data_IF_965288107950
#
_entry.id   IF_965288107950
#
_cell.length_a   1.000
_cell.length_b   1.000
_cell.length_c   1.000
_cell.angle_alpha   90.00
_cell.angle_beta   90.00
_cell.angle_gamma   90.00
#
_symmetry.space_group_name_H-M   'P 1'
#
loop_
_entity.id
_entity.type
_entity.pdbx_description
1 polymer ?
#
# COMPACT_ATOMS: atom_id res chain seq x y z
N UNK A 1 30.72 -28.43 -70.20
CA UNK A 1 30.00 -29.40 -71.18
C UNK A 1 28.45 -29.85 -70.64
N UNK A 2 27.67 -29.07 -71.04
CA UNK A 2 26.52 -29.13 -71.04
C UNK A 2 25.17 -29.08 -69.73
N UNK A 3 24.94 -28.21 -69.99
CA UNK A 3 23.49 -27.84 -70.56
C UNK A 3 22.21 -28.59 -69.86
N UNK A 4 21.59 -28.37 -68.87
CA UNK A 4 19.87 -28.35 -69.01
C UNK A 4 19.29 -28.94 -67.97
N UNK A 5 18.51 -27.58 -67.49
CA UNK A 5 17.28 -26.86 -68.32
C UNK A 5 15.69 -27.71 -67.43
N UNK A 6 15.18 -26.78 -67.45
CA UNK A 6 13.29 -26.67 -67.10
C UNK A 6 12.89 -27.51 -65.74
N UNK A 7 11.49 -26.91 -64.94
CA UNK A 7 11.08 -26.55 -65.79
C UNK A 7 10.54 -25.96 -64.40
N UNK A 8 9.64 -24.70 -64.36
CA UNK A 8 7.91 -24.40 -64.52
C UNK A 8 7.06 -25.09 -63.56
N UNK A 9 6.49 -25.08 -62.61
CA UNK A 9 5.13 -25.29 -62.25
C UNK A 9 4.23 -24.64 -60.68
N UNK A 10 3.84 -23.85 -61.02
CA UNK A 10 2.85 -22.75 -60.37
C UNK A 10 1.95 -23.91 -60.10
N UNK A 11 2.02 -23.54 -58.19
CA UNK A 11 0.62 -24.05 -57.53
C UNK A 11 0.47 -23.01 -56.40
N UNK A 12 -0.42 -22.27 -56.66
CA UNK A 12 -1.27 -21.31 -55.25
C UNK A 12 -2.19 -22.21 -54.95
N UNK A 13 -1.44 -22.42 -53.43
CA UNK A 13 -2.49 -23.34 -52.57
C UNK A 13 -2.40 -21.90 -51.37
N UNK A 14 -3.51 -21.19 -51.38
CA UNK A 14 -4.22 -20.65 -50.57
C UNK A 14 -4.65 -21.58 -49.37
N UNK A 15 -3.82 -20.75 -48.23
CA UNK A 15 -4.01 -21.04 -46.71
C UNK A 15 -4.32 -19.96 -46.23
N UNK A 16 -5.26 -20.40 -45.56
CA UNK A 16 -6.38 -19.84 -44.76
C UNK A 16 -5.84 -18.66 -43.45
N UNK A 17 -5.80 -18.04 -43.45
CA UNK A 17 -5.80 -16.94 -42.03
C UNK A 17 -7.00 -17.80 -41.44
N UNK A 18 -6.35 -18.24 -39.86
CA UNK A 18 -6.91 -18.48 -38.29
C UNK A 18 -5.68 -18.50 -37.86
N UNK A 19 -5.65 -17.24 -36.93
CA UNK A 19 -5.02 -17.37 -35.96
C UNK A 19 -4.87 -16.02 -35.57
N UNK A 20 -5.90 -15.49 -34.97
CA UNK A 20 -6.50 -14.17 -34.36
C UNK A 20 -7.49 -14.37 -33.35
N UNK A 21 -7.08 -14.78 -32.09
CA UNK A 21 -7.70 -15.15 -30.94
C UNK A 21 -7.21 -15.66 -29.95
N UNK A 22 -6.20 -15.05 -29.72
CA UNK A 22 -5.16 -15.06 -28.58
C UNK A 22 -4.55 -13.95 -28.04
N UNK A 23 -4.46 -12.76 -28.36
CA UNK A 23 -4.16 -11.70 -27.76
C UNK A 23 -5.03 -10.60 -27.25
N UNK A 24 -6.41 -10.51 -27.63
CA UNK A 24 -6.92 -9.92 -26.80
C UNK A 24 -7.68 -9.65 -25.77
N UNK A 25 -6.66 -10.68 -24.71
CA UNK A 25 -7.65 -10.87 -23.17
C UNK A 25 -7.02 -10.13 -22.46
N UNK A 26 -5.99 -9.79 -22.46
CA UNK A 26 -4.91 -9.05 -21.64
C UNK A 26 -4.96 -7.91 -21.61
N UNK A 27 -6.41 -7.31 -22.15
CA UNK A 27 -6.44 -5.37 -22.23
C UNK A 27 -7.65 -5.06 -21.60
N UNK A 28 -8.81 -5.79 -21.18
CA UNK A 28 -10.08 -6.24 -20.61
C UNK A 28 -10.63 -6.12 -18.91
N UNK A 29 -9.37 -5.95 -18.07
CA UNK A 29 -9.09 -6.64 -16.83
C UNK A 29 -9.07 -4.91 -15.74
N UNK A 30 -9.08 -4.24 -16.77
CA UNK A 30 -8.47 -2.54 -16.01
C UNK A 30 -9.82 -2.21 -15.41
N UNK A 31 -10.98 -2.17 -15.84
CA UNK A 31 -12.30 -1.03 -15.53
C UNK A 31 -13.05 -1.78 -15.08
N UNK A 32 -12.92 -1.99 -13.80
CA UNK A 32 -13.99 -2.34 -12.36
C UNK A 32 -13.70 -1.33 -11.86
N UNK A 33 -14.31 0.10 -12.12
CA UNK A 33 -14.20 1.10 -11.33
C UNK A 33 -14.98 0.76 -10.39
N UNK A 34 -15.11 0.27 -9.21
CA UNK A 34 -15.36 0.13 -7.99
C UNK A 34 -14.63 1.14 -6.62
N UNK A 35 -15.66 2.29 -6.35
CA UNK A 35 -15.04 2.99 -5.23
C UNK A 35 -13.94 2.05 -4.42
N UNK A 36 -12.69 3.29 -4.13
CA UNK A 36 -12.33 3.23 -3.03
C UNK A 36 -11.13 2.59 -2.36
N UNK A 37 -11.03 1.40 -3.53
CA UNK A 37 -9.92 0.25 -2.90
C UNK A 37 -8.68 0.98 -2.98
N UNK A 38 -8.13 1.24 -2.09
CA UNK A 38 -6.62 1.44 -2.37
C UNK A 38 -5.90 0.71 -2.68
N UNK A 39 -4.99 0.75 -3.97
CA UNK A 39 -4.29 -0.03 -4.39
C UNK A 39 -3.10 -0.63 -3.65
N UNK A 40 -2.92 -1.77 -2.65
CA UNK A 40 -1.57 -2.09 -2.00
C UNK A 40 -0.35 -2.41 -2.22
N UNK A 41 0.22 -1.16 -2.07
CA UNK A 41 1.56 -0.83 -2.90
C UNK A 41 2.37 -2.17 -2.24
N UNK A 42 3.48 -2.89 -3.35
CA UNK A 42 4.07 -3.57 -3.00
C UNK A 42 5.25 -3.10 -2.24
N UNK A 43 5.91 -3.87 -1.06
CA UNK A 43 7.21 -3.73 -0.45
C UNK A 43 7.97 -4.09 -1.54
N UNK A 44 9.52 -3.37 -1.33
CA UNK A 44 10.96 -3.80 -2.21
C UNK A 44 11.47 -4.97 -1.01
N UNK A 45 12.61 -4.97 -1.67
CA UNK A 45 13.46 -6.06 -0.98
C UNK A 45 13.73 -6.08 0.25
N UNK A 46 13.80 -4.50 1.12
CA UNK A 46 13.99 -4.24 2.63
C UNK A 46 13.06 -3.87 2.99
N UNK A 47 12.05 -4.57 2.65
CA UNK A 47 10.49 -4.00 3.27
C UNK A 47 10.17 -2.41 3.11
N UNK A 48 10.66 -1.52 2.22
CA UNK A 48 10.23 0.15 1.93
C UNK A 48 8.70 -0.48 0.98
N UNK A 49 7.86 0.63 1.71
CA UNK A 49 6.73 0.84 0.59
C UNK A 49 6.47 2.62 0.13
N UNK A 50 6.20 2.76 -0.66
CA UNK A 50 6.01 4.24 -1.16
C UNK A 50 4.87 4.37 -1.37
N UNK A 51 3.93 4.75 -0.42
CA UNK A 51 2.23 4.75 -0.29
C UNK A 51 1.32 5.87 -1.10
N UNK A 52 2.01 7.28 -0.76
CA UNK A 52 2.08 8.82 -1.16
C UNK A 52 3.10 9.40 -1.35
N UNK A 53 2.53 10.71 -1.78
CA UNK A 53 3.48 11.72 -1.58
C UNK A 53 3.49 12.40 -0.46
N UNK A 54 5.04 12.12 0.30
CA UNK A 54 5.13 12.65 1.84
C UNK A 54 4.72 11.57 2.77
N UNK A 55 4.59 10.38 2.02
CA UNK A 55 4.02 9.17 3.22
C UNK A 55 5.20 7.86 2.92
N UNK A 56 5.65 7.27 3.22
CA UNK A 56 6.56 6.21 3.61
C UNK A 56 6.43 5.24 4.11
N UNK A 57 6.42 3.94 4.20
CA UNK A 57 6.36 2.80 4.77
C UNK A 57 7.42 1.97 4.73
N UNK A 58 8.17 1.40 5.75
CA UNK A 58 9.27 0.34 6.10
C UNK A 58 8.24 -0.43 6.76
N UNK A 59 8.17 -2.22 6.46
CA UNK A 59 8.05 -2.88 7.20
C UNK A 59 9.05 -3.98 7.91
N UNK A 60 8.98 -3.87 9.12
CA UNK A 60 10.18 -4.24 10.11
C UNK A 60 9.61 -5.65 10.77
N UNK A 61 8.69 -5.87 10.78
CA UNK A 61 7.52 -7.23 10.90
C UNK A 61 6.52 -7.62 9.99
N UNK A 62 6.35 -8.95 9.49
CA UNK A 62 5.68 -9.27 8.43
C UNK A 62 4.05 -10.01 9.19
N UNK A 63 2.70 -9.90 8.74
CA UNK A 63 2.09 -10.16 9.08
C UNK A 63 1.47 -11.17 8.81
N UNK A 64 0.27 -11.32 8.90
CA UNK A 64 -0.87 -12.59 8.63
C UNK A 64 -2.01 -12.66 8.00
N UNK A 65 -2.77 -13.13 7.09
CA UNK A 65 -4.20 -13.02 7.18
C UNK A 65 -4.57 -12.10 6.33
N UNK A 66 -5.92 -11.47 5.99
CA UNK A 66 -5.89 -10.82 4.84
C UNK A 66 -5.40 -9.28 5.77
N UNK A 67 -5.89 -8.65 4.78
CA UNK A 67 -5.10 -7.01 4.34
C UNK A 67 -6.41 -5.93 5.27
N UNK A 68 -5.79 -4.81 5.60
CA UNK A 68 -6.44 -4.37 5.86
C UNK A 68 -6.83 -3.34 4.92
N UNK A 69 -8.86 -3.31 4.88
CA UNK A 69 -9.00 -2.16 3.74
C UNK A 69 -9.99 -1.49 4.47
N UNK A 70 -10.39 0.05 3.97
CA UNK A 70 -11.53 0.85 3.97
C UNK A 70 -12.43 0.15 5.04
N UNK A 71 -12.56 1.16 5.79
CA UNK A 71 -13.89 0.53 6.89
C UNK A 71 -13.72 -0.17 7.95
N UNK A 72 -12.83 -0.88 7.71
CA UNK A 72 -12.53 -2.18 8.88
C UNK A 72 -11.84 -0.90 10.29
N UNK A 73 -11.86 -1.74 11.35
CA UNK A 73 -12.07 -1.70 12.88
C UNK A 73 -10.21 -2.30 13.13
N UNK A 74 -9.57 -1.31 13.26
CA UNK A 74 -8.40 -1.59 13.49
C UNK A 74 -7.68 -1.39 14.52
N UNK A 75 -7.21 -2.34 15.89
CA UNK A 75 -6.52 -2.05 16.93
C UNK A 75 -5.11 -1.93 16.67
N UNK A 76 -3.99 -1.09 16.82
CA UNK A 76 -3.17 -0.61 16.61
C UNK A 76 -2.45 -0.69 18.17
N UNK A 77 -1.06 -1.18 18.55
CA UNK A 77 -0.17 -0.56 19.59
C UNK A 77 1.00 0.52 18.00
N UNK A 78 1.32 1.15 18.98
CA UNK A 78 1.97 2.41 18.03
C UNK A 78 2.65 2.99 19.14
N UNK A 79 4.24 3.65 18.53
CA UNK A 79 5.05 4.51 19.45
C UNK A 79 5.06 6.15 18.24
N UNK A 80 5.17 7.30 18.41
CA UNK A 80 5.33 8.39 18.33
C UNK A 80 6.51 9.22 18.39
N UNK A 81 7.47 9.25 17.52
CA UNK A 81 8.53 9.79 17.86
C UNK A 81 8.37 11.42 16.83
N UNK A 82 8.81 12.26 16.64
CA UNK A 82 9.28 13.51 15.91
C UNK A 82 10.64 12.62 15.03
N UNK A 83 10.20 13.33 13.65
CA UNK A 83 11.07 12.60 13.02
C UNK A 83 12.66 13.66 13.26
N UNK A 84 13.99 12.93 13.36
CA UNK A 84 14.95 13.09 13.19
C UNK A 84 15.86 12.49 11.96
N UNK A 85 16.43 12.92 11.33
CA UNK A 85 17.57 12.86 10.25
C UNK A 85 19.01 12.15 11.08
N UNK A 86 19.15 12.45 11.74
CA UNK A 86 20.50 12.45 12.33
C UNK A 86 20.09 11.23 13.63
N UNK A 87 19.16 11.07 14.06
CA UNK A 87 18.64 10.26 14.92
C UNK A 87 19.02 8.50 14.52
N UNK A 88 19.17 7.74 15.25
CA UNK A 88 19.34 6.24 14.86
C UNK A 88 17.74 5.29 14.34
N UNK A 89 17.68 5.34 12.94
CA UNK A 89 16.61 4.89 12.96
C UNK A 89 15.39 6.23 12.88
N UNK A 90 15.63 7.59 12.51
CA UNK A 90 15.11 8.49 12.27
C UNK A 90 13.94 8.91 14.01
N UNK A 91 14.00 8.08 14.41
CA UNK A 91 13.79 8.05 15.98
C UNK A 91 14.54 9.31 17.02
N UNK A 92 13.64 10.57 16.36
CA UNK A 92 13.99 11.59 17.44
C UNK A 92 13.25 11.66 18.87
N UNK A 93 12.92 12.67 19.36
CA UNK A 93 11.65 13.04 20.37
C UNK A 93 10.89 12.04 20.39
N UNK A 94 10.47 11.20 21.66
CA UNK A 94 9.59 10.49 21.98
C UNK A 94 8.22 11.37 22.32
N UNK A 95 7.14 11.45 21.61
CA UNK A 95 5.71 12.43 21.91
C UNK A 95 5.03 11.59 22.52
N UNK A 96 4.38 10.10 22.04
CA UNK A 96 3.70 9.22 22.57
C UNK A 96 3.64 8.01 22.39
N UNK A 97 2.98 7.03 23.64
CA UNK A 97 2.91 5.88 22.95
C UNK A 97 1.80 4.70 23.61
N UNK A 98 1.43 4.03 23.01
CA UNK A 98 0.25 3.04 23.10
C UNK A 98 0.75 2.62 24.76
N UNK A 99 1.54 2.32 25.02
CA UNK A 99 2.37 1.60 26.15
C UNK A 99 2.16 -0.39 25.92
N UNK A 100 1.52 -0.41 25.20
CA UNK A 100 1.51 -2.17 24.86
C UNK A 100 -0.04 -2.68 25.92
N UNK A 101 -0.21 -1.75 26.91
CA UNK A 101 -1.12 -2.46 27.24
C UNK A 101 -2.79 -2.27 26.66
N UNK A 102 -3.04 -1.48 26.05
CA UNK A 102 -4.65 -1.12 25.07
C UNK A 102 -3.96 -0.92 24.09
N UNK A 103 -4.33 -1.82 23.17
CA UNK A 103 -4.71 -1.02 21.46
C UNK A 103 -5.30 0.01 21.50
N UNK A 104 -5.14 0.99 20.92
CA UNK A 104 -5.71 2.11 20.02
C UNK A 104 -6.69 1.55 18.54
N UNK A 105 -8.26 2.11 18.83
CA UNK A 105 -8.81 1.24 18.31
C UNK A 105 -9.73 2.65 17.08
N UNK A 106 -9.27 2.52 15.74
CA UNK A 106 -10.22 3.27 14.70
C UNK A 106 -10.53 2.67 13.79
N UNK A 107 -11.44 3.50 13.09
CA UNK A 107 -12.02 3.03 11.78
C UNK A 107 -11.01 3.42 10.87
N UNK A 108 -10.73 2.72 9.68
CA UNK A 108 -9.43 3.06 8.56
C UNK A 108 -10.69 4.18 7.25
N UNK A 109 -9.93 5.26 6.92
CA UNK A 109 -10.88 5.88 6.07
C UNK A 109 -11.65 6.31 6.43
N UNK A 110 -11.73 6.84 7.78
CA UNK A 110 -13.03 7.46 8.87
C UNK A 110 -12.57 9.22 8.84
N UNK A 111 -11.86 9.15 8.82
CA UNK A 111 -11.14 10.52 9.38
C UNK A 111 -11.15 10.82 10.84
N UNK A 112 -11.09 9.62 11.41
CA UNK A 112 -10.83 9.89 12.77
C UNK A 112 -9.46 10.16 12.97
N UNK A 113 -8.40 9.82 12.25
CA UNK A 113 -6.96 9.68 13.01
C UNK A 113 -6.30 10.99 11.51
N UNK A 114 -5.33 11.55 11.47
CA UNK A 114 -4.23 11.72 10.59
C UNK A 114 -4.22 11.09 9.20
N UNK A 115 -4.20 11.73 8.21
CA UNK A 115 -4.52 10.98 7.01
C UNK A 115 -3.24 10.15 6.56
N UNK A 116 -2.31 10.65 7.25
CA UNK A 116 -1.01 9.68 7.18
C UNK A 116 -1.36 8.33 7.75
N UNK A 117 -2.28 8.12 8.59
CA UNK A 117 -2.46 6.73 9.69
C UNK A 117 -3.81 6.48 8.60
N UNK A 118 -4.63 6.67 7.65
CA UNK A 118 -5.89 6.34 7.37
C UNK A 118 -5.19 5.66 5.58
N UNK A 119 -4.23 6.05 5.51
CA UNK A 119 -3.54 5.43 4.22
C UNK A 119 -2.22 4.98 4.27
N UNK A 120 -1.77 4.94 5.65
CA UNK A 120 -0.34 3.93 6.06
C UNK A 120 -0.87 2.50 6.86
N UNK A 121 -1.98 2.80 7.41
CA UNK A 121 -2.49 1.13 8.24
C UNK A 121 -3.50 0.64 7.03
N UNK A 122 -3.86 1.14 5.93
CA UNK A 122 -4.34 0.37 4.87
C UNK A 122 -3.29 -0.56 4.16
N UNK A 123 -4.02 -1.77 3.89
CA UNK A 123 -3.32 -2.86 3.03
C UNK A 123 -2.23 -3.59 4.31
N UNK A 124 -2.22 -3.43 5.73
CA UNK A 124 -1.27 -4.00 6.90
C UNK A 124 -2.20 -5.81 6.97
N UNK A 125 -1.27 -6.72 7.34
CA UNK A 125 -1.81 -7.73 7.52
C UNK A 125 -1.63 -7.59 9.49
N UNK A 126 -2.48 -8.20 9.37
CA UNK A 126 -2.67 -8.18 11.70
C UNK A 126 -1.15 -9.25 11.89
N UNK A 127 -0.70 -8.58 12.68
CA UNK A 127 0.83 -8.62 13.23
C UNK A 127 1.77 -8.05 12.84
N UNK A 128 1.56 -7.06 11.75
CA UNK A 128 2.64 -6.73 11.08
C UNK A 128 3.07 -5.32 11.98
N UNK A 129 4.33 -4.88 11.71
CA UNK A 129 4.98 -4.05 12.06
C UNK A 129 5.18 -3.04 11.40
N UNK A 130 4.77 -2.10 11.15
CA UNK A 130 5.52 -0.51 10.29
C UNK A 130 5.89 0.11 10.44
N UNK A 131 6.80 0.85 10.19
CA UNK A 131 7.60 2.45 10.30
C UNK A 131 7.02 3.34 9.18
N UNK A 132 5.97 4.25 9.93
CA UNK A 132 5.55 5.11 8.86
C UNK A 132 6.13 6.80 9.22
N UNK A 133 6.85 7.02 8.23
CA UNK A 133 7.22 8.15 8.10
C UNK A 133 6.70 9.51 7.40
N UNK A 134 5.74 9.87 7.94
CA UNK A 134 4.44 10.89 7.45
C UNK A 134 5.28 12.83 7.59
N UNK A 135 4.78 13.06 6.43
CA UNK A 135 4.97 14.80 5.93
C UNK A 135 4.03 15.34 7.24
N UNK A 136 4.41 16.57 7.00
CA UNK A 136 3.71 17.34 8.43
C UNK A 136 1.79 17.62 7.28
N UNK A 137 1.81 17.44 5.65
CA UNK A 137 0.78 17.77 5.64
C UNK A 137 -0.13 16.54 5.46
N UNK A 138 0.13 15.09 5.96
CA UNK A 138 -0.64 14.18 6.04
C UNK A 138 -0.75 14.08 7.33
N UNK A 139 0.07 14.77 8.44
CA UNK A 139 0.14 14.88 9.95
C UNK A 139 -0.92 15.94 10.51
N UNK A 140 -0.09 16.88 11.15
CA UNK A 140 -0.34 17.81 12.10
C UNK A 140 -0.31 19.44 11.75
N UNK A 141 0.57 19.57 9.69
CA UNK A 141 0.43 20.10 9.49
C UNK A 141 1.11 21.49 9.99
N UNK A 142 0.89 22.57 9.32
CA UNK A 142 1.65 24.22 9.76
C UNK A 142 1.16 24.52 11.31
N UNK A 143 0.02 24.21 11.57
CA UNK A 143 -0.50 24.46 13.05
C UNK A 143 0.32 23.70 13.79
N UNK A 144 0.69 22.22 14.00
CA UNK A 144 1.00 21.36 14.70
C UNK A 144 -0.05 21.23 15.97
N UNK A 145 0.20 19.90 16.78
CA UNK A 145 -0.54 19.66 18.40
C UNK A 145 -0.06 19.01 19.06
N UNK A 146 -0.33 20.14 20.32
CA UNK A 146 0.70 19.91 21.06
C UNK A 146 0.76 18.65 22.17
N UNK A 147 1.80 18.00 22.11
CA UNK A 147 3.42 18.30 22.16
C UNK A 147 4.02 18.50 20.70
N UNK A 148 3.41 17.75 19.32
CA UNK A 148 4.02 18.22 18.44
C UNK A 148 3.78 19.65 17.77
N UNK A 149 5.20 19.99 17.43
CA UNK A 149 5.38 21.14 17.02
C UNK A 149 4.98 21.27 15.51
N UNK A 150 4.73 22.53 15.41
CA UNK A 150 4.68 23.15 13.17
C UNK A 150 5.19 22.63 12.54
N UNK A 151 4.76 22.30 11.45
CA UNK A 151 5.70 21.91 10.51
C UNK A 151 6.26 20.27 11.26
N UNK A 152 6.09 19.88 11.61
CA UNK A 152 7.14 18.50 11.98
C UNK A 152 6.52 17.13 11.02
N UNK A 153 7.49 16.67 10.66
CA UNK A 153 7.80 15.40 9.98
C UNK A 153 7.93 14.58 11.02
N UNK A 154 6.62 13.09 11.19
CA UNK A 154 6.36 12.06 12.09
C UNK A 154 7.01 10.87 11.84
N UNK A 155 7.58 10.19 12.75
CA UNK A 155 7.85 8.76 12.29
C UNK A 155 7.24 7.80 13.38
N UNK A 156 6.16 7.36 12.61
CA UNK A 156 5.44 6.06 13.47
C UNK A 156 5.85 4.85 13.43
N UNK A 157 5.87 3.93 14.64
CA UNK A 157 5.57 2.78 14.48
C UNK A 157 4.23 2.16 14.93
N UNK A 158 3.66 1.43 14.21
CA UNK A 158 2.55 0.89 14.27
C UNK A 158 2.35 -0.69 13.93
N UNK A 159 1.76 -1.32 15.16
CA UNK A 159 1.49 -2.95 15.26
C UNK A 159 0.44 -3.15 15.06
N UNK A 160 -0.66 -3.58 14.15
CA UNK A 160 -1.38 -3.95 13.52
C UNK A 160 -1.92 -5.37 14.36
N UNK A 161 -2.68 -5.24 15.72
CA UNK A 161 -3.11 -6.36 16.32
C UNK A 161 -3.82 -6.93 16.26
N UNK A 162 -5.18 -6.33 15.35
CA UNK A 162 -6.53 -7.30 15.15
C UNK A 162 -7.24 -6.00 14.07
N UNK A 163 -8.16 -6.83 13.12
CA UNK A 163 -9.08 -5.93 12.61
C UNK A 163 -10.26 -6.57 12.79
N UNK A 164 -11.49 -5.39 12.50
CA UNK A 164 -12.63 -6.42 13.16
C UNK A 164 -13.29 -5.95 11.86
N UNK A 165 -14.62 -5.97 11.02
CA UNK A 165 -15.03 -5.85 9.79
C UNK A 165 -16.37 -5.00 10.62
N UNK A 166 -16.89 -4.00 9.65
CA UNK A 166 -17.78 -3.07 10.12
C UNK A 166 -19.15 -4.14 10.49
N UNK A 167 -20.07 -4.01 11.00
CA UNK A 167 -21.14 -4.96 11.39
C UNK A 167 -22.04 -4.46 10.53
N UNK A 168 -22.33 -5.10 9.26
CA UNK A 168 -23.25 -5.18 8.13
C UNK A 168 -24.57 -4.75 8.82
N UNK A 169 -25.40 -3.40 8.83
CA UNK A 169 -26.88 -3.53 9.83
C UNK A 169 -28.00 -4.31 8.49
N UNK A 170 -27.63 -5.67 7.88
CA UNK A 170 -28.07 -6.09 7.07
C UNK A 170 -28.21 -7.63 7.45
N UNK A 171 -28.38 -8.04 8.64
CA UNK A 171 -28.07 -9.42 8.99
C UNK A 171 -29.13 -9.62 10.04
#
# INVERSE_FOLDING_TARGET
>A
MRLRDLSLSSLVAMVLVACGAAEQDAARQSDAEGAGQLACAEADAKGNVAIAPGLSAKITNKGYGRAAVSGDYADVHTTLWLYDENAPGGRGTEIWTSGGERPFQFQIDAGQVIKGWDLGVACMLVGETRELKIAPELGYGARGKPPVPPNAELLFEIELVKLTEPENPAS
#
